data_IF_179278685533
#
_entry.id   IF_179278685533
#
_cell.length_a   1.000
_cell.length_b   1.000
_cell.length_c   1.000
_cell.angle_alpha   90.00
_cell.angle_beta   90.00
_cell.angle_gamma   90.00
#
_symmetry.space_group_name_H-M   'P 1'
#
loop_
_entity.id
_entity.type
_entity.pdbx_description
1 polymer ?
#
# COMPACT_ATOMS: atom_id res chain seq x y z
N UNK A 1 -3.77 5.14 -24.71
CA UNK A 1 -4.66 5.92 -24.26
C UNK A 1 -4.93 7.13 -24.33
N UNK A 2 -6.34 7.61 -24.75
CA UNK A 2 -5.83 9.37 -24.99
C UNK A 2 -6.68 9.93 -23.42
N UNK A 3 -5.84 10.93 -23.54
CA UNK A 3 -6.00 11.44 -21.41
C UNK A 3 -7.50 11.86 -20.83
N UNK A 4 -8.74 11.85 -22.11
CA UNK A 4 -10.02 11.70 -22.02
C UNK A 4 -10.20 10.35 -21.46
N UNK A 5 -9.76 9.31 -21.74
CA UNK A 5 -10.36 7.95 -22.00
C UNK A 5 -9.88 7.47 -20.67
N UNK A 6 -8.50 7.97 -20.08
CA UNK A 6 -7.74 7.44 -18.80
C UNK A 6 -8.52 8.65 -17.24
N UNK A 7 -9.25 9.87 -17.45
CA UNK A 7 -9.98 10.83 -16.78
C UNK A 7 -11.29 10.05 -16.23
N UNK A 8 -11.78 9.21 -17.33
CA UNK A 8 -13.17 9.23 -16.61
C UNK A 8 -13.16 7.84 -15.12
N UNK A 9 -12.26 6.48 -15.78
CA UNK A 9 -12.32 5.52 -14.61
C UNK A 9 -11.45 6.31 -12.94
N UNK A 10 -10.45 7.54 -13.25
CA UNK A 10 -9.81 7.75 -11.96
C UNK A 10 -10.99 8.87 -11.58
N UNK A 11 -11.59 9.34 -12.37
CA UNK A 11 -12.71 9.98 -11.61
C UNK A 11 -13.72 9.33 -10.95
N UNK A 12 -14.67 8.56 -11.75
CA UNK A 12 -15.05 7.40 -10.51
C UNK A 12 -14.51 6.87 -9.75
N UNK A 13 -13.53 6.24 -9.19
CA UNK A 13 -12.69 6.04 -8.49
C UNK A 13 -12.95 6.75 -7.22
N UNK A 14 -12.09 7.93 -7.80
CA UNK A 14 -12.38 9.30 -6.61
C UNK A 14 -13.60 9.54 -6.08
N UNK A 15 -14.95 9.58 -6.75
CA UNK A 15 -16.00 9.75 -6.55
C UNK A 15 -16.53 9.21 -5.43
N UNK A 16 -16.36 7.56 -5.95
CA UNK A 16 -16.72 6.02 -5.09
C UNK A 16 -16.34 6.57 -3.74
N UNK A 17 -14.56 6.74 -3.47
CA UNK A 17 -14.04 7.06 -2.26
C UNK A 17 -14.74 8.19 -1.64
N UNK A 18 -14.78 9.50 -2.08
CA UNK A 18 -15.70 10.16 -1.17
C UNK A 18 -16.89 10.08 -1.03
N UNK A 19 -17.63 9.47 -1.42
CA UNK A 19 -19.26 8.92 -1.08
C UNK A 19 -19.22 7.81 -0.24
N UNK A 20 -18.26 6.94 -0.34
CA UNK A 20 -17.76 5.88 0.69
C UNK A 20 -16.99 6.51 2.18
N UNK A 21 -16.29 7.78 1.70
CA UNK A 21 -15.85 8.60 2.79
C UNK A 21 -17.51 8.99 3.90
N UNK A 22 -18.29 10.05 2.85
CA UNK A 22 -19.14 10.14 3.23
C UNK A 22 -20.19 9.78 4.07
N UNK A 23 -20.76 8.17 3.86
CA UNK A 23 -21.23 7.27 4.07
C UNK A 23 -20.99 6.62 5.52
N UNK A 24 -19.25 6.64 5.82
CA UNK A 24 -18.64 6.21 6.96
C UNK A 24 -18.72 7.68 8.13
N UNK A 25 -19.14 8.70 7.50
CA UNK A 25 -19.15 10.20 8.83
C UNK A 25 -17.80 10.72 8.25
N UNK A 26 -16.89 10.06 7.63
CA UNK A 26 -15.45 10.60 7.72
C UNK A 26 -14.97 11.77 6.97
N UNK A 27 -13.96 12.95 7.40
CA UNK A 27 -14.11 14.03 6.20
C UNK A 27 -13.30 13.67 5.30
N UNK A 28 -13.88 14.78 3.91
CA UNK A 28 -13.06 14.45 2.77
C UNK A 28 -11.89 14.55 2.58
N UNK A 29 -11.62 13.29 1.53
CA UNK A 29 -10.08 13.52 1.35
C UNK A 29 -8.96 12.93 2.41
N UNK A 30 -10.07 11.95 3.50
CA UNK A 30 -8.93 11.39 4.78
C UNK A 30 -8.66 10.00 4.16
N UNK A 31 -8.86 9.86 2.91
CA UNK A 31 -8.28 8.21 2.11
C UNK A 31 -7.68 8.80 1.18
N UNK A 32 -6.47 8.24 1.34
CA UNK A 32 -5.21 8.45 -0.06
C UNK A 32 -5.70 6.89 -1.23
N UNK A 33 -6.07 7.36 -2.51
CA UNK A 33 -6.16 6.52 -3.60
C UNK A 33 -4.43 6.31 -4.15
N UNK A 34 -3.95 4.85 -3.97
CA UNK A 34 -3.40 4.45 -4.51
C UNK A 34 -3.29 4.18 -5.53
N UNK A 35 -2.90 4.58 -6.93
CA UNK A 35 -3.30 3.89 -8.31
C UNK A 35 -1.95 3.01 -8.83
N UNK A 36 -2.54 1.67 -8.78
CA UNK A 36 -1.20 0.51 -8.78
C UNK A 36 -1.16 0.05 -10.16
N UNK A 37 0.00 0.49 -10.67
CA UNK A 37 0.97 0.89 -11.82
C UNK A 37 1.40 -0.46 -12.05
N UNK A 38 1.75 -1.00 -11.12
CA UNK A 38 2.82 -2.98 -11.56
C UNK A 38 1.94 -3.17 -13.22
N UNK A 39 3.04 -3.44 -13.93
CA UNK A 39 2.64 -4.06 -14.76
C UNK A 39 2.29 -3.09 -16.24
N UNK A 40 1.84 -2.14 -15.87
CA UNK A 40 1.06 -1.32 -16.50
C UNK A 40 2.42 -0.50 -17.77
N UNK A 41 1.68 -0.89 -19.19
CA UNK A 41 2.39 0.07 -19.88
C UNK A 41 2.64 1.63 -19.68
N UNK A 42 3.69 3.05 -19.83
CA UNK A 42 3.84 3.76 -19.68
C UNK A 42 2.62 4.46 -20.15
N UNK A 43 2.36 4.57 -21.78
CA UNK A 43 1.06 4.92 -21.93
C UNK A 43 -0.53 4.66 -21.49
N UNK A 44 -0.41 3.78 -20.54
CA UNK A 44 -2.01 3.62 -19.63
C UNK A 44 -1.33 5.14 -18.57
N UNK A 45 0.03 4.95 -18.24
CA UNK A 45 0.20 5.44 -17.20
C UNK A 45 0.19 6.96 -16.80
N UNK A 46 1.12 7.59 -17.59
CA UNK A 46 0.90 9.02 -18.40
C UNK A 46 -0.32 9.83 -18.29
N UNK A 47 -1.01 9.06 -19.10
CA UNK A 47 -2.83 10.07 -18.62
C UNK A 47 -3.11 9.97 -17.31
N UNK A 48 -3.00 9.09 -16.41
CA UNK A 48 -3.55 9.05 -15.21
C UNK A 48 -2.70 10.35 -14.26
N UNK A 49 -1.36 9.94 -14.41
CA UNK A 49 -0.80 11.12 -13.99
C UNK A 49 -0.97 12.54 -14.17
N UNK A 50 -0.91 12.75 -15.85
CA UNK A 50 -1.70 14.06 -16.40
C UNK A 50 -3.05 14.39 -15.82
N UNK A 51 -3.86 13.27 -15.52
CA UNK A 51 -4.64 14.11 -14.47
C UNK A 51 -4.92 13.71 -13.17
N UNK A 52 -3.59 14.08 -12.51
CA UNK A 52 -3.26 15.05 -11.93
C UNK A 52 -3.35 13.48 -10.41
N UNK A 53 -3.23 12.55 -10.70
CA UNK A 53 -2.98 11.29 -9.74
C UNK A 53 -1.23 11.44 -9.04
N UNK A 54 -1.03 11.43 -7.72
CA UNK A 54 0.37 11.65 -7.24
C UNK A 54 0.75 10.17 -6.61
N UNK A 55 0.17 9.49 -5.85
CA UNK A 55 0.36 8.28 -5.06
C UNK A 55 0.38 7.41 -6.11
N UNK A 56 1.19 6.01 -6.04
CA UNK A 56 1.16 5.44 -7.07
C UNK A 56 1.90 4.14 -6.60
N UNK A 57 1.29 2.59 -6.32
CA UNK A 57 2.08 1.47 -6.27
C UNK A 57 2.22 0.57 -7.18
N UNK A 58 3.34 0.23 -6.52
CA UNK A 58 4.85 -0.71 -7.50
C UNK A 58 4.95 -2.50 -6.32
N UNK A 59 4.62 -3.02 -7.07
CA UNK A 59 5.24 -4.81 -6.63
C UNK A 59 6.69 -4.72 -6.13
N UNK A 60 7.69 -4.23 -7.59
CA UNK A 60 9.05 -4.65 -7.71
C UNK A 60 9.99 -3.72 -7.52
N UNK A 61 10.99 -3.19 -6.61
CA UNK A 61 11.67 -2.59 -6.76
C UNK A 61 12.47 -1.95 -8.35
N UNK A 62 12.72 -3.27 -8.92
CA UNK A 62 13.67 -3.08 -9.97
C UNK A 62 13.20 -2.38 -11.30
N UNK A 63 11.70 -2.59 -11.20
CA UNK A 63 10.54 -2.21 -12.39
C UNK A 63 10.03 -0.99 -11.63
N UNK A 64 9.96 -0.60 -10.88
CA UNK A 64 9.26 0.58 -10.20
C UNK A 64 10.75 1.44 -10.54
N UNK A 65 11.78 1.19 -10.15
CA UNK A 65 13.37 2.23 -10.50
C UNK A 65 13.64 3.02 -12.03
N UNK A 66 13.02 1.68 -13.27
CA UNK A 66 13.06 1.42 -14.52
C UNK A 66 12.00 2.68 -14.49
N UNK A 67 10.76 2.86 -14.39
CA UNK A 67 9.85 3.10 -14.81
C UNK A 67 9.62 4.90 -14.08
N UNK A 68 10.18 4.85 -13.11
CA UNK A 68 9.63 5.77 -12.42
C UNK A 68 11.27 6.94 -11.82
N UNK A 69 12.59 6.29 -12.30
CA UNK A 69 13.65 7.01 -12.39
C UNK A 69 14.01 8.51 -12.82
N UNK A 70 13.50 8.85 -13.52
CA UNK A 70 13.48 9.88 -14.22
C UNK A 70 12.07 10.73 -14.27
N UNK A 71 10.89 10.17 -13.50
CA UNK A 71 9.63 10.78 -13.16
C UNK A 71 9.03 10.95 -12.25
N UNK A 72 9.50 10.77 -10.77
CA UNK A 72 9.48 10.42 -10.13
C UNK A 72 9.00 12.08 -8.61
N UNK A 73 9.61 13.12 -9.25
CA UNK A 73 9.29 14.51 -9.04
C UNK A 73 7.97 14.66 -8.42
N UNK A 74 7.85 15.09 -7.03
CA UNK A 74 6.71 15.27 -7.39
C UNK A 74 5.40 14.34 -6.88
N UNK A 75 6.03 13.15 -6.78
CA UNK A 75 5.17 12.06 -6.79
C UNK A 75 5.26 11.12 -5.42
N UNK A 76 4.35 10.07 -5.00
CA UNK A 76 4.35 9.24 -3.91
C UNK A 76 4.37 8.47 -4.06
N UNK A 77 5.71 7.13 -4.28
CA UNK A 77 5.68 5.89 -4.78
C UNK A 77 5.85 4.79 -3.40
N UNK A 78 5.10 4.12 -3.53
CA UNK A 78 4.59 2.70 -2.13
C UNK A 78 4.66 1.98 -3.08
N UNK A 79 6.14 0.66 -2.26
CA UNK A 79 6.26 -0.62 -2.47
C UNK A 79 5.19 -1.57 -1.67
N UNK A 80 4.08 -1.52 -2.34
CA UNK A 80 2.95 -2.70 -1.82
C UNK A 80 3.38 -4.64 -2.37
N UNK A 81 4.14 -4.80 -3.15
CA UNK A 81 4.62 -6.13 -3.18
C UNK A 81 5.70 -6.57 -1.97
N UNK A 82 5.75 -7.80 -2.43
CA UNK A 82 7.28 -8.42 -1.10
C UNK A 82 8.52 -8.00 -1.31
N UNK A 83 9.08 -7.57 -0.83
CA UNK A 83 10.62 -6.98 -0.71
C UNK A 83 11.34 -8.12 -0.09
N UNK A 84 12.40 -8.43 -1.16
CA UNK A 84 13.01 -9.49 -0.75
C UNK A 84 14.85 -8.37 0.08
N UNK A 85 15.80 -9.07 0.54
CA UNK A 85 16.31 -8.80 2.00
C UNK A 85 17.29 -8.15 0.99
N UNK A 86 17.63 -8.91 -0.10
CA UNK A 86 18.90 -7.97 -1.12
C UNK A 86 18.50 -7.03 -1.86
N UNK A 87 16.85 -6.42 -2.10
CA UNK A 87 16.43 -5.21 -2.53
C UNK A 87 16.11 -3.91 -1.67
N UNK A 88 16.95 -4.37 -0.37
CA UNK A 88 15.99 -3.11 1.10
C UNK A 88 17.03 -1.98 0.53
N UNK A 89 18.32 -1.71 0.55
CA UNK A 89 18.99 -0.74 -0.13
C UNK A 89 18.13 0.02 -1.10
N UNK A 90 18.15 -0.72 -2.26
CA UNK A 90 17.23 0.38 -3.04
C UNK A 90 16.19 0.90 -2.96
N UNK A 91 15.03 -0.35 -2.04
CA UNK A 91 13.70 0.07 -1.44
C UNK A 91 13.95 1.38 -0.99
N UNK A 92 14.60 1.37 0.38
CA UNK A 92 15.09 2.51 1.17
C UNK A 92 15.71 3.70 0.89
N UNK A 93 16.18 3.47 -0.63
CA UNK A 93 16.33 4.64 -1.20
C UNK A 93 15.59 5.34 -2.00
N UNK A 94 14.36 4.54 -2.87
CA UNK A 94 13.79 5.15 -3.69
C UNK A 94 12.33 5.15 -3.43
N UNK A 95 12.07 4.33 -2.34
CA UNK A 95 10.22 4.95 -1.93
C UNK A 95 9.60 5.57 -1.11
N UNK A 96 8.94 6.36 -1.00
CA UNK A 96 8.39 7.00 0.56
C UNK A 96 7.64 5.94 1.30
N UNK A 97 6.84 5.20 0.69
CA UNK A 97 6.61 3.94 1.83
C UNK A 97 6.76 2.46 1.49
N UNK A 98 7.03 1.60 2.44
CA UNK A 98 7.53 0.02 2.09
C UNK A 98 6.11 -0.30 2.71
N UNK A 99 5.13 -1.05 2.43
CA UNK A 99 3.83 -1.30 2.85
C UNK A 99 4.03 -3.11 3.52
N UNK A 100 5.23 -3.73 3.25
CA UNK A 100 5.13 -5.28 2.96
C UNK A 100 6.33 -5.70 4.23
N UNK A 101 6.39 -5.52 5.49
CA UNK A 101 7.40 -5.32 6.52
C UNK A 101 6.63 -6.49 7.49
N UNK A 102 7.17 -7.83 7.17
CA UNK A 102 6.38 -9.10 7.79
C UNK A 102 7.77 -10.02 7.68
N UNK A 103 8.88 -9.68 8.43
CA UNK A 103 9.47 -10.73 9.05
C UNK A 103 11.01 -10.21 9.73
N UNK A 104 11.65 -10.63 10.96
CA UNK A 104 12.50 -10.15 11.63
C UNK A 104 13.54 -10.02 10.51
N UNK A 105 13.98 -10.89 9.59
CA UNK A 105 15.19 -10.51 8.58
C UNK A 105 15.12 -9.53 7.86
N UNK A 106 13.88 -8.83 7.37
CA UNK A 106 13.97 -8.15 6.97
C UNK A 106 13.54 -6.70 7.54
N UNK A 107 13.22 -6.43 8.89
CA UNK A 107 13.38 -5.32 9.27
C UNK A 107 14.60 -4.98 9.72
N UNK A 108 15.59 -6.09 10.45
CA UNK A 108 17.11 -6.17 10.41
C UNK A 108 18.14 -5.16 8.86
N UNK A 109 17.26 -5.86 8.24
CA UNK A 109 17.98 -5.17 6.88
C UNK A 109 17.97 -3.66 6.88
N UNK A 110 16.25 -3.54 6.46
CA UNK A 110 15.77 -2.07 6.69
C UNK A 110 16.49 -1.53 7.67
N UNK A 111 16.69 -1.61 8.69
CA UNK A 111 16.83 -0.67 10.06
C UNK A 111 18.66 -0.26 9.63
N UNK A 112 19.30 -1.36 8.94
CA UNK A 112 20.51 -1.11 9.02
C UNK A 112 20.79 0.02 7.69
N UNK A 113 19.61 -0.37 6.41
CA UNK A 113 19.83 0.82 4.96
C UNK A 113 19.09 2.07 6.15
N UNK A 114 18.28 2.17 6.49
CA UNK A 114 17.83 3.60 6.98
C UNK A 114 18.87 4.32 7.80
N UNK A 115 19.83 3.12 8.74
CA UNK A 115 20.66 4.14 9.25
C UNK A 115 21.48 4.51 8.47
N UNK A 116 22.03 3.47 7.32
CA UNK A 116 23.48 4.32 6.62
C UNK A 116 23.01 5.36 5.66
N UNK A 117 21.34 5.42 5.30
CA UNK A 117 20.78 6.83 4.23
C UNK A 117 20.84 7.97 4.75
N UNK A 118 20.38 7.40 6.41
CA UNK A 118 20.16 9.01 7.14
C UNK A 118 18.88 9.48 7.09
N UNK A 119 17.49 8.92 6.01
CA UNK A 119 16.31 8.80 5.77
C UNK A 119 15.38 7.59 5.57
N UNK A 120 14.68 7.34 6.20
CA UNK A 120 13.57 6.78 6.34
C UNK A 120 12.06 6.52 5.20
N UNK A 121 11.90 5.78 4.52
CA UNK A 121 10.85 5.58 3.75
C UNK A 121 9.81 5.26 5.49
N UNK A 122 7.53 5.78 4.99
CA UNK A 122 7.53 5.39 6.23
C UNK A 122 7.22 3.89 5.92
N UNK A 123 7.00 3.40 7.24
CA UNK A 123 7.06 1.54 6.64
C UNK A 123 5.99 0.91 7.58
N UNK A 124 5.67 -0.11 6.70
CA UNK A 124 3.92 -0.75 7.03
C UNK A 124 4.08 -2.17 7.51
N UNK A 125 3.70 -2.48 8.68
CA UNK A 125 3.35 -4.16 8.59
C UNK A 125 2.57 -4.94 7.82
N UNK A 126 3.04 -5.52 7.06
CA UNK A 126 1.70 -6.33 6.24
C UNK A 126 1.27 -7.59 7.41
N UNK A 127 0.25 -7.52 7.64
CA UNK A 127 -0.44 -8.85 8.36
C UNK A 127 -1.08 -9.74 7.44
N UNK A 128 -1.47 -11.26 7.85
CA UNK A 128 -1.89 -11.81 7.31
C UNK A 128 -3.08 -12.30 7.62
N UNK A 129 -3.95 -11.35 7.72
CA UNK A 129 -5.24 -11.65 8.36
C UNK A 129 -5.90 -12.79 7.53
N UNK A 130 -5.68 -13.92 6.72
CA UNK A 130 -6.26 -15.05 6.09
C UNK A 130 -5.02 -15.81 7.14
N UNK A 131 -4.22 -16.04 7.41
CA UNK A 131 -3.25 -16.94 7.75
C UNK A 131 -3.38 -18.15 7.05
N UNK A 132 -3.25 -17.95 5.56
CA UNK A 132 -2.74 -18.47 4.33
C UNK A 132 -1.16 -18.64 4.70
N UNK A 133 -0.88 -19.59 4.64
CA UNK A 133 0.63 -20.41 4.52
C UNK A 133 1.44 -19.72 3.61
N UNK A 134 0.85 -19.09 2.63
CA UNK A 134 1.81 -19.21 1.14
C UNK A 134 1.50 -17.21 0.90
N UNK A 135 0.67 -16.78 1.74
CA UNK A 135 0.54 -15.26 1.52
C UNK A 135 2.04 -14.80 2.27
N UNK A 136 2.35 -13.91 1.50
CA UNK A 136 3.12 -12.55 2.96
C UNK A 136 2.19 -11.83 3.82
N UNK A 137 2.83 -11.52 5.21
CA UNK A 137 2.11 -11.05 6.20
C UNK A 137 2.43 -11.87 7.31
N UNK A 138 2.51 -11.13 8.56
CA UNK A 138 3.01 -11.69 9.85
C UNK A 138 1.48 -12.13 10.41
N UNK A 139 1.23 -13.07 11.13
CA UNK A 139 0.41 -13.54 11.62
C UNK A 139 -0.40 -12.68 12.40
N UNK A 140 -1.89 -12.64 12.74
CA UNK A 140 -2.61 -11.82 13.24
C UNK A 140 -2.13 -12.11 15.05
N UNK A 141 -1.76 -13.18 15.18
CA UNK A 141 -1.55 -13.23 17.05
C UNK A 141 -0.33 -13.02 16.99
N UNK A 142 0.55 -12.62 15.98
CA UNK A 142 1.83 -12.21 15.96
C UNK A 142 2.33 -10.87 16.36
N UNK A 143 1.39 -10.34 15.50
CA UNK A 143 1.50 -8.61 15.27
C UNK A 143 2.08 -7.98 16.55
N UNK A 144 1.32 -8.10 17.40
CA UNK A 144 1.70 -7.38 18.50
C UNK A 144 3.25 -7.39 18.99
N UNK A 145 3.89 -8.78 19.39
CA UNK A 145 5.00 -8.63 19.48
C UNK A 145 5.86 -8.20 18.21
N UNK A 146 5.45 -8.55 17.49
CA UNK A 146 6.39 -8.30 16.03
C UNK A 146 6.68 -6.45 15.73
N UNK A 147 5.56 -6.20 16.07
CA UNK A 147 5.85 -4.28 16.19
C UNK A 147 5.89 -3.82 17.42
N UNK A 148 5.90 -4.55 18.27
CA UNK A 148 7.06 -3.95 19.56
C UNK A 148 8.17 -4.16 19.31
N UNK A 149 8.60 -5.26 18.75
CA UNK A 149 10.43 -5.56 18.46
C UNK A 149 10.62 -4.43 17.52
N UNK A 150 9.70 -4.07 16.18
CA UNK A 150 10.18 -3.14 15.43
C UNK A 150 10.86 -1.78 16.39
N UNK A 151 9.66 -1.91 16.64
CA UNK A 151 10.32 -0.15 18.30
C UNK A 151 11.25 -0.52 19.10
N UNK A 152 11.26 -1.18 19.42
CA UNK A 152 12.12 -1.46 20.65
C UNK A 152 13.47 -2.06 20.47
N UNK A 153 13.14 -2.78 19.33
CA UNK A 153 14.89 -3.77 19.06
C UNK A 153 15.63 -3.22 18.21
N UNK A 154 14.56 -2.55 16.82
CA UNK A 154 15.52 -1.91 15.75
C UNK A 154 15.09 -0.91 15.42
N UNK A 155 14.42 0.31 16.64
CA UNK A 155 14.05 1.72 16.42
C UNK A 155 13.80 2.00 15.06
N UNK A 156 12.92 1.15 15.17
CA UNK A 156 11.93 1.46 13.81
C UNK A 156 10.54 2.31 14.09
N UNK A 157 10.36 3.20 13.39
CA UNK A 157 8.92 3.72 12.99
C UNK A 157 8.24 3.14 12.52
N UNK A 158 7.14 2.61 13.09
CA UNK A 158 5.97 1.36 12.34
C UNK A 158 4.96 2.82 12.31
N UNK A 159 4.48 3.65 10.75
CA UNK A 159 3.34 4.34 10.92
C UNK A 159 1.99 3.80 10.64
N UNK A 160 1.97 2.62 9.58
CA UNK A 160 0.78 1.73 9.29
C UNK A 160 0.90 0.07 9.26
N UNK A 161 -0.33 -0.04 8.78
CA UNK A 161 -0.81 -1.69 8.87
C UNK A 161 -0.62 -1.67 6.97
N UNK A 162 -0.91 -2.66 6.93
CA UNK A 162 -1.10 -3.47 5.41
C UNK A 162 -2.12 -4.64 5.12
N UNK A 163 -2.98 -5.27 5.05
CA UNK A 163 -3.37 -6.28 4.41
C UNK A 163 -4.09 -6.64 3.30
N UNK A 164 -3.96 -8.48 2.88
CA UNK A 164 -4.86 -8.35 1.84
C UNK A 164 -5.30 -9.63 1.89
N UNK A 165 -7.05 -9.60 2.37
CA UNK A 165 -7.59 -10.48 2.94
C UNK A 165 -7.38 -11.65 1.81
N UNK A 166 -8.19 -13.27 2.14
CA UNK A 166 -8.56 -14.20 0.96
C UNK A 166 -9.20 -13.72 0.27
N UNK A 167 -8.82 -14.61 -1.42
CA UNK A 167 -9.90 -13.20 -2.90
C UNK A 167 -11.65 -14.28 -1.83
N UNK A 168 -11.69 -15.48 -1.50
CA UNK A 168 -13.23 -15.89 -1.80
C UNK A 168 -13.51 -15.77 -0.16
N UNK A 169 -13.34 -14.82 0.41
CA UNK A 169 -13.88 -14.33 1.70
C UNK A 169 -14.59 -13.03 1.85
N UNK A 170 -15.46 -13.20 3.04
CA UNK A 170 -16.03 -11.73 3.32
C UNK A 170 -14.40 -10.66 3.70
N UNK A 171 -14.76 -9.85 3.20
CA UNK A 171 -13.56 -8.67 3.53
C UNK A 171 -13.49 -7.96 4.55
N UNK A 172 -14.89 -7.83 5.10
CA UNK A 172 -15.09 -6.77 6.28
C UNK A 172 -14.47 -7.19 7.78
N UNK A 173 -14.68 -8.46 8.25
CA UNK A 173 -13.79 -9.25 9.32
C UNK A 173 -12.20 -8.88 9.49
N UNK A 174 -11.80 -8.88 7.78
CA UNK A 174 -10.39 -9.05 7.98
C UNK A 174 -9.88 -7.45 8.35
N UNK A 175 -10.82 -6.46 7.56
CA UNK A 175 -10.37 -4.98 8.29
C UNK A 175 -10.66 -4.85 9.28
N UNK A 176 -11.80 -5.32 9.55
CA UNK A 176 -11.58 -4.84 11.68
C UNK A 176 -10.83 -5.56 12.11
N UNK A 177 -10.26 -7.01 11.39
CA UNK A 177 -9.20 -7.37 12.46
C UNK A 177 -8.02 -6.35 12.67
N UNK A 178 -7.43 -5.75 11.23
CA UNK A 178 -6.54 -5.11 11.27
C UNK A 178 -6.61 -3.64 11.72
N UNK A 179 -7.73 -2.79 11.84
CA UNK A 179 -7.83 -1.90 12.73
C UNK A 179 -7.69 -2.56 14.31
N UNK A 180 -8.15 -2.96 14.26
CA UNK A 180 -7.85 -3.56 16.07
C UNK A 180 -6.79 -3.88 16.48
N UNK A 181 -6.13 -4.28 15.32
CA UNK A 181 -4.61 -4.64 15.72
C UNK A 181 -3.82 -3.45 16.01
N UNK A 182 -4.31 -2.46 14.54
CA UNK A 182 -3.53 -1.05 14.57
C UNK A 182 -3.73 -0.24 15.43
N UNK A 183 -5.47 -0.12 16.65
CA UNK A 183 -5.51 0.71 17.58
C UNK A 183 -5.21 0.26 18.78
N UNK A 184 -4.84 -1.10 19.23
CA UNK A 184 -4.12 -1.38 20.23
C UNK A 184 -2.86 -1.30 20.46
N UNK A 185 -1.69 -0.94 18.82
CA UNK A 185 -0.47 -0.65 19.04
C UNK A 185 -0.09 0.93 18.66
N UNK A 186 -1.14 1.76 19.02
CA UNK A 186 -1.21 3.19 18.21
C UNK A 186 -0.77 3.18 17.16
N UNK A 187 -0.93 2.81 16.54
CA UNK A 187 -1.25 3.03 14.63
C UNK A 187 -1.88 3.33 14.28
N UNK A 188 -1.74 4.90 13.31
CA UNK A 188 -2.76 5.57 12.73
C UNK A 188 -2.91 5.25 11.60
N UNK A 189 -2.40 4.76 10.42
CA UNK A 189 -2.94 4.61 9.01
C UNK A 189 -3.07 2.94 8.87
N UNK A 190 -4.10 2.89 8.01
CA UNK A 190 -4.18 1.52 7.30
C UNK A 190 -4.30 1.79 5.88
N UNK A 191 -3.58 0.59 5.25
CA UNK A 191 -3.75 0.78 3.87
C UNK A 191 -4.42 -1.18 3.72
N UNK A 192 -5.45 -0.70 3.13
CA UNK A 192 -6.07 -2.02 3.08
C UNK A 192 -7.51 -1.93 1.65
N UNK A 193 -7.90 -2.84 1.52
CA UNK A 193 -9.16 -2.76 0.36
C UNK A 193 -8.12 -2.26 -1.04
N UNK A 194 -8.78 -3.03 -2.40
CA UNK A 194 -8.83 -3.21 -3.41
C UNK A 194 -9.81 -2.88 -4.46
N UNK A 195 -9.94 -2.55 -5.56
CA UNK A 195 -10.91 -2.38 -6.40
C UNK A 195 -12.13 -3.00 -6.28
N UNK A 196 -12.41 -4.01 -5.44
CA UNK A 196 -13.86 -5.01 -5.73
C UNK A 196 -14.29 -4.30 -4.25
N UNK A 197 -13.37 -3.88 -3.23
CA UNK A 197 -13.17 -4.02 -1.93
C UNK A 197 -13.20 -2.89 -1.13
N UNK A 198 -12.96 -2.08 -1.40
CA UNK A 198 -12.16 -0.27 -1.07
C UNK A 198 -13.37 0.22 -0.22
N UNK A 199 -14.30 0.28 -0.63
CA UNK A 199 -15.69 1.24 -0.32
C UNK A 199 -15.96 0.12 1.59
N UNK A 200 -15.82 -1.16 1.33
CA UNK A 200 -16.20 -2.17 2.94
C UNK A 200 -14.54 -1.32 3.69
N UNK A 201 -13.17 -1.21 2.61
CA UNK A 201 -12.05 -0.75 3.70
C UNK A 201 -12.65 0.49 4.44
N UNK A 202 -13.11 1.42 3.22
CA UNK A 202 -13.19 2.62 4.15
C UNK A 202 -13.84 2.67 5.15
N UNK A 203 -15.25 2.15 4.94
CA UNK A 203 -15.91 1.90 6.25
C UNK A 203 -15.18 1.23 7.57
N UNK A 204 -14.36 0.13 6.94
CA UNK A 204 -13.80 -0.26 8.25
C UNK A 204 -12.27 0.76 8.79
N UNK A 205 -12.18 1.83 8.21
CA UNK A 205 -11.42 2.31 8.80
C UNK A 205 -10.04 3.01 8.04
N UNK A 206 -10.27 1.84 6.77
CA UNK A 206 -8.97 2.12 5.74
C UNK A 206 -8.51 3.88 5.54
N UNK A 207 -7.36 4.03 5.83
CA UNK A 207 -6.79 5.25 5.06
C UNK A 207 -5.83 5.80 4.14
N UNK A 208 -5.46 4.55 3.36
CA UNK A 208 -5.33 4.36 1.81
C UNK A 208 -5.84 2.99 1.15
N UNK A 209 -6.33 3.29 0.03
CA UNK A 209 -6.45 1.85 -0.99
C UNK A 209 -6.06 2.29 -1.84
N UNK A 210 -5.94 0.72 -2.62
CA UNK A 210 -4.94 0.04 -3.73
C UNK A 210 -5.96 0.07 -4.84
N UNK A 211 -6.03 0.87 -5.69
CA UNK A 211 -7.02 0.25 -7.11
C UNK A 211 -6.17 0.27 -8.62
N UNK A 212 -6.16 -0.32 -8.72
CA UNK A 212 -5.32 -1.03 -10.78
C UNK A 212 -6.29 -1.13 -11.35
N UNK A 213 -6.90 -2.51 -11.25
CA UNK A 213 -8.23 -2.78 -12.64
C UNK A 213 -8.80 -1.81 -12.82
N UNK A 214 -9.84 -1.45 -11.69
CA UNK A 214 -10.28 -0.09 -12.35
C UNK A 214 -10.59 1.12 -12.45
N UNK A 215 -8.47 1.78 -12.73
CA UNK A 215 -7.95 2.26 -13.07
C UNK A 215 -7.61 2.34 -14.67
N UNK A 216 -7.02 1.43 -14.60
CA UNK A 216 -5.76 1.06 -16.11
C UNK A 216 -6.64 -0.01 -16.84
N UNK A 217 -7.92 -0.16 -16.47
CA UNK A 217 -8.46 -1.86 -17.52
C UNK A 217 -7.93 -3.04 -16.73
N UNK A 218 -8.17 -4.15 -16.75
CA UNK A 218 -8.05 -5.55 -16.86
C UNK A 218 -6.91 -5.49 -17.63
N UNK A 219 -5.87 -6.61 -17.27
CA UNK A 219 -4.50 -6.81 -17.69
C UNK A 219 -5.37 -7.93 -19.19
N UNK A 220 -4.60 -7.26 -20.30
CA UNK A 220 -4.70 -8.37 -21.51
C UNK A 220 -3.91 -9.29 -21.21
N UNK A 221 -4.85 -10.07 -20.84
CA UNK A 221 -3.59 -11.96 -21.13
C UNK A 221 -3.18 -12.02 -22.31
N UNK A 222 -1.91 -11.56 -22.43
CA UNK A 222 -1.35 -11.72 -23.78
C UNK A 222 -0.14 -13.00 -23.17
#
# INVERSE_FOLDING_TARGET
MSKALAEIPLIEIRNRIAAAEARAGRPAGSVTLVAVSKTQPWDHIAPVLDAGQKVFGENRVQEAMERWGERREGLELRLIGPLQTNKAREAVAFFDVIETVDREKLVRILAEEIQRAGASPRLYVQVNTGEEEQKAGIAPGEADAFIAACRSTYGLTIEGLMCIPPFDADSAPHFAMLREIAERNGVGKLSMGMSDDFETAIAEGATSVRVGSAIFGSRNAG
#
